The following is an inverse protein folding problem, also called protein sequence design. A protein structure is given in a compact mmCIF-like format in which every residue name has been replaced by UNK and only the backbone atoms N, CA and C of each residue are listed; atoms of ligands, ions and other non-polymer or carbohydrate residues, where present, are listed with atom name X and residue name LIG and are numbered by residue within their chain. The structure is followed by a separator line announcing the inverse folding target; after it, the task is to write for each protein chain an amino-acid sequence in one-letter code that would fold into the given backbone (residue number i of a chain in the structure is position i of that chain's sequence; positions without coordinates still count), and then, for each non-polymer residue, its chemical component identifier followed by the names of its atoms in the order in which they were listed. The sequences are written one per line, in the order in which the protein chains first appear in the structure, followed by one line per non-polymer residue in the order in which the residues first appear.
data_IF_482589036738
#
_entry.id   IF_482589036738
#
_cell.length_a   1.000
_cell.length_b   1.000
_cell.length_c   1.000
_cell.angle_alpha   90.00
_cell.angle_beta   90.00
_cell.angle_gamma   90.00
#
_symmetry.space_group_name_H-M   'P 1'
#
loop_
_entity.id
_entity.type
_entity.pdbx_description
1 polymer ?
#
# COMPACT_ATOMS: atom_id res chain seq x y z
N UNK A 1 -7.19 4.48 23.71
CA UNK A 1 -6.79 3.63 22.43
C UNK A 1 -8.47 3.38 22.05
N UNK A 2 -8.16 3.74 20.55
CA UNK A 2 -9.54 3.87 19.86
C UNK A 2 -8.58 2.62 18.39
N UNK A 3 -9.55 1.74 17.88
CA UNK A 3 -9.39 0.85 17.35
C UNK A 3 -10.24 1.33 15.65
N UNK A 4 -9.28 1.32 14.61
CA UNK A 4 -9.31 1.57 13.26
C UNK A 4 -9.43 0.49 12.36
N UNK A 5 -10.39 0.26 11.19
CA UNK A 5 -10.45 -0.89 10.34
C UNK A 5 -9.85 -0.25 8.67
N UNK A 6 -8.83 -0.87 8.70
CA UNK A 6 -8.25 -0.56 7.16
C UNK A 6 -8.78 -1.71 5.87
N UNK A 7 -9.03 -1.08 5.03
CA UNK A 7 -9.57 -1.97 4.22
C UNK A 7 -9.27 -1.74 2.57
N UNK A 8 -9.14 -2.57 1.38
CA UNK A 8 -9.29 -2.03 0.42
C UNK A 8 -10.53 -2.34 -0.55
N UNK A 9 -11.18 -1.37 -1.26
CA UNK A 9 -12.75 -1.73 -1.57
C UNK A 9 -12.32 -1.74 -3.34
N UNK A 10 -13.64 -2.05 -4.07
CA UNK A 10 -13.85 -2.07 -5.57
C UNK A 10 -12.52 -2.35 -6.47
N UNK A 11 -11.42 -3.48 -5.78
CA UNK A 11 -10.60 -3.91 -6.46
C UNK A 11 -10.80 -5.68 -6.57
N UNK A 12 -10.87 -6.00 -7.69
CA UNK A 12 -11.11 -7.40 -8.14
C UNK A 12 -10.19 -8.53 -8.31
N UNK A 13 -8.56 -7.82 -8.43
CA UNK A 13 -7.76 -8.50 -8.97
C UNK A 13 -6.83 -8.85 -7.36
N UNK A 14 -5.87 -9.59 -7.47
CA UNK A 14 -5.12 -9.83 -6.64
C UNK A 14 -4.85 -8.86 -5.62
N UNK A 15 -5.02 -9.00 -4.06
CA UNK A 15 -4.44 -7.68 -3.25
C UNK A 15 -2.97 -8.25 -2.83
N UNK A 16 -1.81 -7.44 -3.31
CA UNK A 16 -0.75 -7.49 -2.95
C UNK A 16 0.21 -6.50 -1.30
N UNK A 17 -1.29 -5.87 -0.96
CA UNK A 17 -0.86 -5.09 0.10
C UNK A 17 -0.98 -5.83 1.26
N UNK A 18 -0.15 -6.16 2.35
CA UNK A 18 -0.20 -6.64 3.55
C UNK A 18 -0.16 -5.85 4.71
N UNK A 19 -0.59 -6.57 5.27
CA UNK A 19 -0.50 -5.62 7.04
C UNK A 19 0.71 -5.44 7.24
N UNK A 20 1.71 -5.66 7.06
CA UNK A 20 3.67 -5.27 7.08
C UNK A 20 3.70 -4.02 6.54
N UNK A 21 3.13 -3.91 4.56
CA UNK A 21 3.04 -3.04 3.98
C UNK A 21 2.43 -1.70 4.68
N UNK A 22 1.20 -2.17 5.10
CA UNK A 22 0.54 -0.83 5.32
C UNK A 22 1.15 -0.53 7.01
N UNK A 23 2.18 -1.76 7.87
CA UNK A 23 2.58 -1.12 8.41
C UNK A 23 3.69 0.40 8.99
N UNK A 24 4.51 -0.29 7.78
CA UNK A 24 5.32 0.43 7.22
C UNK A 24 4.75 1.67 6.95
N UNK A 25 3.81 1.99 5.66
CA UNK A 25 3.26 3.01 5.55
C UNK A 25 2.19 3.91 6.84
N UNK A 26 1.91 3.62 7.29
CA UNK A 26 1.60 4.28 8.78
C UNK A 26 2.43 4.52 9.29
N UNK A 27 4.06 3.42 9.96
CA UNK A 27 4.92 4.48 10.21
C UNK A 27 5.41 5.86 9.92
N UNK A 28 5.35 5.99 7.98
CA UNK A 28 6.00 6.32 7.37
C UNK A 28 5.19 7.84 7.47
N UNK A 29 3.69 8.27 7.94
CA UNK A 29 2.64 8.84 7.78
C UNK A 29 3.01 9.70 9.22
N UNK A 30 3.36 8.68 10.50
CA UNK A 30 3.02 8.74 11.63
C UNK A 30 4.42 10.08 12.12
N UNK A 31 5.13 9.18 11.64
CA UNK A 31 6.82 10.41 11.57
C UNK A 31 6.63 11.02 10.63
N UNK A 32 5.88 11.72 9.42
CA UNK A 32 5.71 13.35 8.85
C UNK A 32 5.42 13.91 10.10
N UNK A 33 5.95 15.23 8.82
CA UNK A 33 5.29 16.81 9.67
C UNK A 33 4.20 16.97 8.96
N UNK A 34 4.25 16.17 7.58
CA UNK A 34 3.38 17.15 6.36
C UNK A 34 2.02 15.86 5.95
N UNK A 35 0.97 16.29 5.66
CA UNK A 35 0.26 15.41 4.68
C UNK A 35 0.70 15.23 3.62
N UNK A 36 1.29 15.87 2.85
CA UNK A 36 2.16 15.62 1.80
C UNK A 36 3.53 15.29 1.94
N UNK A 37 3.89 14.26 1.40
CA UNK A 37 5.10 13.33 1.01
C UNK A 37 5.20 12.64 0.04
N UNK A 38 6.86 12.44 -0.62
CA UNK A 38 7.35 11.80 -1.26
C UNK A 38 8.39 10.33 -0.64
N UNK A 39 7.51 9.21 -1.11
CA UNK A 39 8.46 8.23 -0.04
C UNK A 39 8.89 7.00 -1.17
N UNK A 40 10.36 7.04 -0.76
CA UNK A 40 10.73 5.61 -1.36
C UNK A 40 9.94 4.19 -1.64
N UNK A 41 9.61 3.42 -2.53
CA UNK A 41 8.71 2.55 -2.85
C UNK A 41 9.11 1.32 -2.44
N UNK A 42 10.54 1.35 -1.96
CA UNK A 42 10.97 0.00 -1.19
C UNK A 42 10.69 0.43 0.58
N UNK A 43 10.59 1.38 0.93
CA UNK A 43 10.87 2.04 1.77
C UNK A 43 9.14 1.23 2.57
N UNK A 44 7.92 0.78 1.79
CA UNK A 44 6.98 0.24 2.50
C UNK A 44 6.69 -1.07 2.16
N UNK A 45 8.01 -1.56 1.17
CA UNK A 45 7.73 -3.34 0.81
C UNK A 45 8.61 -3.60 2.31
N UNK A 46 8.43 -4.74 2.60
CA UNK A 46 9.14 -5.50 3.57
C UNK A 46 10.15 -6.29 3.00
N UNK A 47 11.54 -6.34 3.37
CA UNK A 47 12.40 -7.14 2.92
C UNK A 47 12.17 -8.11 2.04
N UNK A 48 12.43 -8.29 0.70
CA UNK A 48 12.46 -9.10 -0.30
C UNK A 48 11.21 -9.06 -0.98
N UNK A 49 9.99 -8.63 -0.73
CA UNK A 49 8.51 -8.78 -0.40
C UNK A 49 8.11 -8.79 -2.39
N UNK A 50 9.14 -7.26 -2.58
CA UNK A 50 8.79 -6.99 -4.19
C UNK A 50 9.43 -7.84 -5.22
N UNK A 51 10.45 -8.67 -5.03
CA UNK A 51 10.97 -9.87 -5.60
C UNK A 51 10.15 -11.43 -5.89
N UNK A 52 9.63 -11.27 -4.07
CA UNK A 52 8.38 -12.57 -4.08
C UNK A 52 7.42 -12.03 -4.75
N UNK A 53 6.27 -10.88 -5.13
CA UNK A 53 5.75 -10.52 -5.48
C UNK A 53 5.52 -10.72 -7.05
N UNK A 54 6.84 -9.90 -7.63
CA UNK A 54 7.16 -10.19 -9.06
C UNK A 54 7.71 -12.42 -9.52
N UNK A 55 7.81 -13.09 -8.87
CA UNK A 55 7.44 -14.52 -8.64
C UNK A 55 6.42 -14.84 -8.59
N UNK A 56 5.55 -14.54 -7.82
CA UNK A 56 4.20 -14.99 -7.59
C UNK A 56 2.96 -14.79 -8.73
N UNK A 57 3.44 -13.04 -9.03
CA UNK A 57 2.16 -12.75 -9.97
C UNK A 57 2.45 -13.18 -11.28
N UNK A 58 3.66 -13.44 -11.60
CA UNK A 58 4.51 -14.36 -13.15
C UNK A 58 4.12 -15.61 -13.04
N UNK A 59 4.33 -15.99 -12.26
CA UNK A 59 4.14 -17.39 -12.01
C UNK A 59 2.20 -17.67 -11.60
N UNK A 60 1.88 -17.26 -11.58
CA UNK A 60 0.24 -17.39 -11.74
C UNK A 60 -0.51 -16.36 -12.75
N UNK A 61 0.32 -15.71 -13.81
CA UNK A 61 -0.47 -15.26 -15.01
C UNK A 61 -2.10 -16.06 -15.78
N UNK A 62 -1.69 -17.29 -15.66
CA UNK A 62 -2.46 -17.92 -16.15
C UNK A 62 -4.57 -17.84 -15.44
N UNK A 63 -4.16 -17.55 -13.97
CA UNK A 63 -5.38 -17.37 -13.19
C UNK A 63 -5.96 -15.60 -13.47
N UNK A 64 -7.01 -15.77 -13.84
CA UNK A 64 -7.82 -14.32 -13.70
C UNK A 64 -7.67 -13.04 -12.53
N UNK A 65 -7.53 -14.07 -11.31
CA UNK A 65 -7.42 -12.79 -10.20
C UNK A 65 -5.55 -12.33 -10.47
N UNK A 66 -5.00 -12.78 -11.28
CA UNK A 66 -3.49 -12.09 -11.73
C UNK A 66 -3.73 -11.52 -13.00
N UNK A 67 -4.59 -10.70 -13.70
CA UNK A 67 -4.49 -10.34 -14.41
C UNK A 67 -5.35 -8.47 -13.87
N UNK A 68 -4.23 -7.77 -13.85
CA UNK A 68 -4.58 -6.18 -13.25
C UNK A 68 -4.83 -5.44 -14.73
N UNK A 69 -5.90 -4.84 -14.73
CA UNK A 69 -6.16 -4.25 -15.86
C UNK A 69 -5.11 -2.82 -16.36
N UNK A 70 -4.29 -2.64 -15.36
CA UNK A 70 -3.55 -1.38 -16.04
C UNK A 70 -2.44 -2.03 -16.21
N UNK A 71 -2.03 -2.93 -16.22
CA UNK A 71 -0.87 -3.87 -16.96
C UNK A 71 -0.88 -4.54 -18.21
N UNK A 72 -0.67 -4.42 -19.13
CA UNK A 72 -0.84 -5.04 -20.30
C UNK A 72 0.21 -6.45 -20.78
N UNK A 73 1.28 -5.78 -19.64
CA UNK A 73 2.89 -6.21 -20.01
C UNK A 73 2.50 -8.22 -20.19
N UNK A 74 2.91 -9.35 -20.67
CA UNK A 74 2.96 -10.85 -20.74
C UNK A 74 3.65 -10.82 -19.09
N UNK A 75 5.02 -10.22 -18.90
CA UNK A 75 5.81 -10.06 -17.86
C UNK A 75 5.63 -8.99 -16.93
N UNK A 76 5.79 -9.49 -15.93
CA UNK A 76 6.07 -8.18 -14.78
C UNK A 76 7.16 -8.23 -14.16
N UNK A 77 7.55 -7.23 -13.65
CA UNK A 77 8.96 -6.37 -13.28
C UNK A 77 8.40 -5.79 -11.80
N UNK A 78 9.60 -5.13 -11.29
CA UNK A 78 9.35 -4.76 -10.09
C UNK A 78 8.47 -2.99 -10.28
N UNK A 79 8.35 -2.60 -11.66
CA UNK A 79 7.79 -1.43 -11.73
C UNK A 79 6.13 -1.44 -11.96
N UNK A 80 5.88 -2.74 -12.94
CA UNK A 80 4.78 -3.34 -12.34
C UNK A 80 4.37 -3.67 -11.05
N UNK A 81 4.81 -3.86 -10.28
CA UNK A 81 4.35 -4.23 -8.64
C UNK A 81 3.63 -3.17 -8.15
N UNK A 82 4.63 -2.05 -8.66
CA UNK A 82 4.60 -0.58 -7.80
C UNK A 82 3.42 0.16 -8.28
N UNK A 83 3.26 -0.55 -10.14
CA UNK A 83 2.01 0.51 -10.40
C UNK A 83 0.66 -0.18 -9.54
N UNK A 84 0.63 -1.40 -9.27
CA UNK A 84 -0.26 -2.36 -8.73
C UNK A 84 -0.54 -1.84 -7.41
N UNK A 85 0.53 -1.38 -7.00
CA UNK A 85 -0.16 -1.07 -5.06
C UNK A 85 -0.09 0.65 -5.20
N UNK A 86 0.07 1.37 -6.12
CA UNK A 86 -0.50 2.16 -6.42
C UNK A 86 -2.00 2.32 -6.44
N UNK A 87 -2.51 1.39 -7.87
CA UNK A 87 -3.52 1.30 -7.97
C UNK A 87 -5.07 0.56 -6.50
N UNK A 88 -3.98 0.04 -5.59
CA UNK A 88 -4.80 -0.48 -4.95
C UNK A 88 -4.86 0.61 -3.66
N UNK A 89 -4.08 1.44 -3.40
CA UNK A 89 -3.69 2.22 -2.33
C UNK A 89 -4.55 3.13 -2.66
N UNK A 90 -4.85 3.79 -3.97
CA UNK A 90 -5.95 4.62 -4.04
C UNK A 90 -7.26 4.46 -3.85
N UNK A 91 -7.46 2.78 -3.45
CA UNK A 91 -8.67 1.94 -3.37
C UNK A 91 -8.57 1.86 -1.25
N UNK A 92 -7.56 2.68 -0.54
CA UNK A 92 -7.60 2.27 0.48
C UNK A 92 -8.10 3.06 1.27
N UNK A 93 -9.28 2.76 2.26
CA UNK A 93 -10.25 2.86 3.31
C UNK A 93 -9.71 2.84 4.73
N UNK A 94 -10.16 3.80 5.83
CA UNK A 94 -10.45 3.18 6.91
C UNK A 94 -11.84 3.60 7.13
N UNK A 95 -12.13 3.03 7.77
CA UNK A 95 -13.95 2.88 8.24
C UNK A 95 -14.77 3.04 6.76
N UNK A 96 -14.68 3.37 6.53
CA UNK A 96 -15.43 4.14 5.28
C UNK A 96 -15.05 5.28 4.17
N UNK A 97 -14.17 5.80 4.55
CA UNK A 97 -13.77 7.13 4.24
C UNK A 97 -12.03 6.57 3.45
N UNK A 98 -11.75 7.29 2.23
CA UNK A 98 -10.53 7.03 1.88
C UNK A 98 -9.39 7.97 2.16
N UNK A 99 -8.15 7.13 2.44
CA UNK A 99 -6.99 7.61 3.06
C UNK A 99 -6.40 8.58 2.47
N UNK A 100 -6.34 8.80 1.18
CA UNK A 100 -5.48 9.67 0.32
C UNK A 100 -6.35 10.43 -0.48
N UNK A 101 -6.12 12.01 -0.43
CA UNK A 101 -6.19 12.93 -1.92
C UNK A 101 -5.57 12.25 -3.03
N UNK A 102 -4.24 11.68 -3.05
CA UNK A 102 -3.33 11.31 -4.00
C UNK A 102 -2.32 10.51 -3.55
N UNK A 103 -2.33 9.58 -4.56
CA UNK A 103 -1.02 8.47 -4.59
C UNK A 103 -0.42 8.24 -5.67
N UNK A 104 0.64 8.82 -6.56
CA UNK A 104 0.59 8.76 -7.38
C UNK A 104 2.49 8.01 -7.76
N UNK A 105 2.76 7.18 -8.13
CA UNK A 105 4.01 6.46 -8.21
C UNK A 105 5.16 7.36 -9.43
N UNK A 106 6.11 7.77 -8.82
CA UNK A 106 7.28 8.63 -9.54
C UNK A 106 7.62 7.53 -9.83
N UNK A 107 8.18 7.47 -11.32
CA UNK A 107 8.88 6.94 -12.12
C UNK A 107 9.85 8.10 -12.79
N UNK A 108 11.42 7.95 -12.35
CA UNK A 108 12.23 8.81 -12.86
C UNK A 108 12.57 7.95 -14.02
N UNK A 109 13.59 8.24 -15.58
CA UNK A 109 13.77 7.30 -16.35
C UNK A 109 15.13 6.28 -16.30
N UNK A 110 14.93 6.33 -14.63
CA UNK A 110 16.15 5.02 -14.45
C UNK A 110 15.15 4.19 -14.13
N UNK A 111 15.95 2.83 -13.95
CA UNK A 111 14.69 1.90 -13.36
C UNK A 111 15.12 1.28 -11.98
N UNK A 112 15.95 2.34 -11.50
CA UNK A 112 16.27 2.25 -9.91
C UNK A 112 15.86 3.23 -9.48
N UNK A 113 15.14 4.29 -9.27
CA UNK A 113 14.31 5.08 -8.13
C UNK A 113 13.41 5.29 -8.31
N UNK A 114 12.42 4.68 -7.51
CA UNK A 114 10.55 4.55 -7.52
C UNK A 114 10.51 5.21 -6.24
N UNK A 115 9.55 5.85 -6.47
CA UNK A 115 8.56 6.39 -5.16
C UNK A 115 7.44 7.07 -5.20
N UNK A 116 6.67 7.31 -4.09
CA UNK A 116 5.74 8.11 -4.37
C UNK A 116 5.37 8.83 -3.92
N UNK A 117 4.64 9.62 -4.85
CA UNK A 117 3.55 11.11 -4.02
C UNK A 117 2.53 11.07 -3.34
N UNK A 118 2.89 11.15 -2.49
CA UNK A 118 1.33 11.04 -1.37
C UNK A 118 1.12 12.20 -0.96
N UNK A 119 -0.58 12.38 -0.94
CA UNK A 119 -1.20 13.71 0.00
C UNK A 119 -2.17 12.55 0.77
N UNK A 120 -2.10 12.57 1.99
CA UNK A 120 -3.24 11.68 3.15
C UNK A 120 -4.39 13.28 3.15
N UNK A 121 -5.38 12.42 3.32
CA UNK A 121 -6.66 13.05 3.73
C UNK A 121 -6.41 13.37 5.17
N UNK A 122 -6.83 14.58 5.90
CA UNK A 122 -6.88 15.12 7.04
C UNK A 122 -7.23 14.40 7.86
N UNK A 123 -8.08 13.63 8.38
CA UNK A 123 -8.85 12.99 9.29
C UNK A 123 -7.84 11.59 9.13
N UNK A 124 -7.18 11.16 7.97
CA UNK A 124 -6.57 9.86 8.38
C UNK A 124 -4.81 10.18 8.60
N UNK A 125 -4.46 11.74 8.48
CA UNK A 125 -3.50 11.90 8.82
C UNK A 125 -3.60 12.38 10.36
N UNK A 126 -4.63 12.51 10.85
CA UNK A 126 -4.39 12.87 12.59
C UNK A 126 -4.71 11.51 13.31
N UNK A 127 -5.35 10.47 12.80
CA UNK A 127 -5.61 9.38 13.00
C UNK A 127 -4.47 7.99 13.04
N UNK A 128 -3.24 8.51 12.37
CA UNK A 128 -1.92 8.13 12.40
C UNK A 128 -1.49 8.66 13.18
N UNK A 129 -1.68 9.70 13.56
CA UNK A 129 -0.55 11.07 14.03
C UNK A 129 -0.51 10.37 15.67
N UNK A 130 -2.24 9.92 16.19
CA UNK A 130 -2.63 9.40 17.37
C UNK A 130 -1.80 8.41 17.88
N UNK A 131 -1.04 9.02 18.88
CA UNK A 131 0.22 6.93 19.44
C UNK A 131 -1.76 6.18 20.00
N UNK A 132 -2.14 6.92 20.59
CA UNK A 132 -3.20 5.46 20.98
C UNK A 132 -4.22 5.03 20.06
N UNK A 133 -3.99 5.97 18.45
CA UNK A 133 -4.72 4.83 16.98
C UNK A 133 -4.10 3.48 17.37
N UNK A 134 -4.84 2.37 16.88
CA UNK A 134 -4.70 1.32 16.70
C UNK A 134 -5.45 0.72 15.22
N UNK A 135 -4.74 0.20 14.58
CA UNK A 135 -5.21 -0.41 13.30
C UNK A 135 -5.46 -1.67 12.73
N UNK A 136 -6.89 -2.29 12.46
CA UNK A 136 -7.10 -3.98 12.00
C UNK A 136 -6.74 -3.79 10.55
N UNK A 137 -6.31 -4.27 9.67
CA UNK A 137 -6.80 -4.98 7.95
C UNK A 137 -7.86 -5.63 7.91
N UNK A 138 -8.51 -5.53 7.58
CA UNK A 138 -10.01 -6.14 6.96
C UNK A 138 -9.53 -6.60 5.47
N UNK A 139 -9.67 -7.79 5.32
CA UNK A 139 -9.11 -8.26 3.91
C UNK A 139 -10.53 -8.95 3.42
N UNK A 140 -10.58 -8.81 2.19
CA UNK A 140 -12.36 -8.36 1.19
C UNK A 140 -13.03 -10.39 1.54
N UNK A 141 -12.23 -11.05 2.00
CA UNK A 141 -12.94 -12.21 2.60
C UNK A 141 -13.24 -11.90 4.16
N UNK A 142 -13.10 -11.12 4.55
CA UNK A 142 -13.82 -10.52 6.03
C UNK A 142 -12.70 -10.94 7.22
N UNK A 143 -11.63 -11.51 6.81
CA UNK A 143 -10.67 -12.10 7.61
C UNK A 143 -10.05 -10.77 8.67
N UNK A 144 -9.44 -10.35 9.47
CA UNK A 144 -8.85 -9.48 9.95
C UNK A 144 -7.56 -9.68 10.56
N UNK A 145 -6.82 -9.01 10.33
CA UNK A 145 -5.54 -8.99 11.04
C UNK A 145 -5.06 -7.66 11.53
N UNK A 146 -4.29 -7.65 12.72
CA UNK A 146 -4.31 -6.06 13.54
C UNK A 146 -2.73 -5.84 12.66
N UNK A 147 -2.55 -4.49 12.26
CA UNK A 147 -1.39 -3.69 12.06
C UNK A 147 -0.18 -3.66 12.96
N UNK A 148 0.82 -4.27 12.68
CA UNK A 148 1.64 -4.26 13.96
C UNK A 148 2.90 -2.40 13.07
N UNK A 149 2.55 -1.36 14.08
CA UNK A 149 3.97 -0.45 13.45
C UNK A 149 4.95 -0.61 14.14
N UNK A 150 5.71 -0.62 13.17
CA UNK A 150 7.14 -1.02 13.65
C UNK A 150 8.15 0.49 13.88
N UNK A 151 8.34 1.18 15.68
CA UNK A 151 9.35 1.72 15.86
C UNK A 151 10.52 1.26 15.16
N UNK A 152 11.20 2.44 14.46
CA UNK A 152 12.14 2.51 13.61
C UNK A 152 13.14 2.53 15.19
N UNK A 153 14.11 1.63 15.25
CA UNK A 153 14.95 1.12 16.37
C UNK A 153 15.84 2.32 16.31
#
# INVERSE_FOLDING_TARGET
MKEYKISIVGVTDFIIISPDVLGLLLQQIRESFERQMDIPAESIMPVGYTKYLEAVLNGNRDKKLFHFKQISEKELKKEHIYRILEHQMKNLKIEKDECFEKFELLAENSETQYAYSMESKKDFFYICQDAESRFTYVFPDGRQERITLSCRK
#
